data_IF_068503942842
#
_entry.id   IF_068503942842
#
_cell.length_a   1.000
_cell.length_b   1.000
_cell.length_c   1.000
_cell.angle_alpha   90.00
_cell.angle_beta   90.00
_cell.angle_gamma   90.00
#
_symmetry.space_group_name_H-M   'P 1'
#
loop_
_entity.id
_entity.type
_entity.pdbx_description
1 polymer ?
#
# COMPACT_ATOMS: atom_id res chain seq x y z
N UNK A 1 -35.26 26.34 -32.90
CA UNK A 1 -33.89 25.97 -32.51
C UNK A 1 -33.58 24.69 -32.00
N UNK A 2 -32.83 23.63 -32.92
CA UNK A 2 -32.47 22.37 -31.94
C UNK A 2 -30.99 22.87 -31.44
N UNK A 3 -31.45 23.04 -29.78
CA UNK A 3 -30.44 22.73 -29.34
C UNK A 3 -29.65 21.64 -29.42
N UNK A 4 -28.66 21.34 -30.31
CA UNK A 4 -27.72 20.76 -30.68
C UNK A 4 -27.00 20.77 -28.89
N UNK A 5 -27.46 19.78 -28.00
CA UNK A 5 -26.45 19.38 -26.97
C UNK A 5 -25.46 18.76 -27.49
N UNK A 6 -24.33 19.52 -27.40
CA UNK A 6 -23.22 18.63 -27.92
C UNK A 6 -22.50 17.75 -26.97
N UNK A 7 -23.35 16.38 -27.08
CA UNK A 7 -23.14 15.33 -26.09
C UNK A 7 -21.28 14.19 -26.59
N UNK A 8 -21.09 14.93 -27.46
CA UNK A 8 -19.49 14.78 -27.27
C UNK A 8 -18.61 15.75 -26.14
N UNK A 9 -18.86 17.13 -26.69
CA UNK A 9 -18.50 17.80 -25.02
C UNK A 9 -18.67 17.63 -23.93
N UNK A 10 -19.87 16.96 -23.63
CA UNK A 10 -20.10 16.43 -22.24
C UNK A 10 -19.71 15.09 -22.47
N UNK A 11 -19.53 14.20 -22.94
CA UNK A 11 -18.34 13.02 -23.10
C UNK A 11 -16.96 13.15 -22.16
N UNK A 12 -16.40 13.73 -23.38
CA UNK A 12 -15.35 14.37 -23.45
C UNK A 12 -14.47 14.92 -22.15
N UNK A 13 -15.55 15.95 -21.58
CA UNK A 13 -15.45 16.19 -19.86
C UNK A 13 -15.25 15.28 -19.16
N UNK A 14 -16.28 13.99 -18.89
CA UNK A 14 -16.61 13.19 -18.46
C UNK A 14 -14.97 12.00 -18.64
N UNK A 15 -14.67 11.71 -19.83
CA UNK A 15 -13.30 11.21 -19.70
C UNK A 15 -12.39 11.95 -18.98
N UNK A 16 -12.03 13.08 -19.60
CA UNK A 16 -10.67 14.04 -18.95
C UNK A 16 -10.83 13.80 -17.12
N UNK A 17 -12.13 14.33 -16.83
CA UNK A 17 -12.50 13.82 -15.22
C UNK A 17 -12.26 12.21 -15.14
N UNK A 18 -12.03 11.45 -15.52
CA UNK A 18 -11.96 10.11 -15.12
C UNK A 18 -10.66 10.10 -15.55
N UNK A 19 -9.73 10.48 -16.47
CA UNK A 19 -8.43 10.08 -16.78
C UNK A 19 -7.46 10.78 -15.62
N UNK A 20 -8.35 12.09 -15.05
CA UNK A 20 -7.84 13.13 -14.24
C UNK A 20 -7.74 12.59 -12.73
N UNK A 21 -9.08 11.96 -12.79
CA UNK A 21 -9.20 11.08 -11.07
C UNK A 21 -8.71 9.51 -10.82
N UNK A 22 -8.46 9.36 -12.12
CA UNK A 22 -7.42 7.92 -11.91
C UNK A 22 -5.80 8.25 -11.64
N UNK A 23 -5.34 9.02 -12.42
CA UNK A 23 -4.22 10.18 -12.26
C UNK A 23 -3.55 10.08 -11.09
N UNK A 24 -5.10 11.18 -10.18
CA UNK A 24 -4.56 11.52 -8.85
C UNK A 24 -4.75 10.26 -8.10
N UNK A 25 -5.25 9.06 -8.31
CA UNK A 25 -5.08 7.73 -7.46
C UNK A 25 -4.05 7.24 -7.43
N UNK A 26 -3.26 7.03 -9.00
CA UNK A 26 -2.07 6.59 -9.04
C UNK A 26 -1.30 7.24 -8.07
N UNK A 27 -1.13 8.32 -8.21
CA UNK A 27 -0.43 9.51 -7.26
C UNK A 27 -0.15 9.55 -5.92
N UNK A 28 -1.61 9.23 -5.61
CA UNK A 28 -2.01 8.79 -3.60
C UNK A 28 -1.27 7.24 -3.36
N UNK A 29 -1.34 6.75 -4.53
CA UNK A 29 -1.04 5.01 -4.49
C UNK A 29 0.62 5.04 -3.87
N UNK A 30 1.41 5.79 -5.17
CA UNK A 30 3.03 6.14 -4.90
C UNK A 30 3.28 6.59 -4.04
N UNK A 31 2.41 7.79 -2.85
CA UNK A 31 2.82 8.55 -2.24
C UNK A 31 2.43 7.82 -0.84
N UNK A 32 1.57 6.86 -0.89
CA UNK A 32 1.20 5.88 0.29
C UNK A 32 2.44 4.93 0.43
N UNK A 33 3.06 4.30 -0.90
CA UNK A 33 3.86 3.63 -1.14
C UNK A 33 4.96 3.53 -0.18
N UNK A 34 5.66 5.06 -0.81
CA UNK A 34 6.53 5.66 -0.58
C UNK A 34 6.34 6.01 1.05
N UNK A 35 5.49 6.70 1.97
CA UNK A 35 5.54 6.32 3.32
C UNK A 35 5.80 4.91 4.27
N UNK A 36 4.81 4.24 3.39
CA UNK A 36 4.71 2.70 4.08
C UNK A 36 5.99 2.31 4.06
N UNK A 37 6.87 2.55 3.09
CA UNK A 37 8.50 2.13 2.57
C UNK A 37 9.07 2.88 4.07
N UNK A 38 9.06 4.47 4.32
CA UNK A 38 9.70 4.65 5.66
C UNK A 38 9.30 4.15 6.76
N UNK A 39 7.87 3.71 6.83
CA UNK A 39 7.82 3.06 8.58
C UNK A 39 7.99 1.79 8.31
N UNK A 40 7.74 0.93 7.25
CA UNK A 40 8.88 -0.44 7.49
C UNK A 40 10.30 -0.29 7.91
N UNK A 41 10.83 0.48 6.96
CA UNK A 41 12.75 0.77 7.05
C UNK A 41 12.85 1.34 8.85
N UNK A 42 11.84 1.84 9.63
CA UNK A 42 11.68 2.32 10.83
C UNK A 42 11.88 0.88 12.11
N UNK A 43 11.22 -0.09 11.44
CA UNK A 43 10.69 -1.53 11.86
C UNK A 43 12.33 -2.09 11.99
N UNK A 44 12.43 -2.72 13.31
CA UNK A 44 14.00 -3.81 13.45
C UNK A 44 14.04 -4.86 12.19
N UNK A 45 14.80 -4.82 11.73
CA UNK A 45 14.98 -6.06 10.94
C UNK A 45 15.16 -7.48 11.00
N UNK A 46 15.48 -7.49 12.49
CA UNK A 46 15.74 -8.81 12.85
C UNK A 46 14.05 -9.43 13.20
N UNK A 47 14.05 -10.96 12.99
CA UNK A 47 12.92 -10.64 13.01
C UNK A 47 12.21 -11.18 14.62
N UNK A 48 13.14 -12.18 15.03
CA UNK A 48 13.69 -11.77 16.69
C UNK A 48 12.74 -10.62 17.72
N UNK A 49 13.39 -9.25 17.42
CA UNK A 49 12.76 -8.42 17.28
C UNK A 49 11.06 -7.65 17.36
N UNK A 50 10.71 -8.32 16.27
CA UNK A 50 9.29 -7.85 15.81
C UNK A 50 8.28 -9.20 16.45
N UNK A 51 8.67 -9.90 16.64
CA UNK A 51 7.84 -11.29 16.79
C UNK A 51 8.17 -11.45 18.69
N UNK A 52 6.50 -11.39 18.62
CA UNK A 52 6.88 -12.35 20.57
C UNK A 52 7.67 -13.51 20.93
N UNK A 53 7.64 -13.59 22.23
CA UNK A 53 8.46 -14.78 22.71
C UNK A 53 8.05 -16.64 22.14
N UNK A 54 6.88 -16.04 22.10
CA UNK A 54 6.07 -17.33 21.91
C UNK A 54 5.93 -17.77 20.34
N UNK A 55 5.87 -16.79 19.39
CA UNK A 55 5.98 -17.12 18.08
C UNK A 55 7.34 -17.32 17.68
N UNK A 56 8.66 -17.21 18.15
CA UNK A 56 10.04 -17.22 18.19
C UNK A 56 9.88 -18.61 18.25
N UNK A 57 9.69 -19.37 19.57
CA UNK A 57 9.50 -20.49 20.07
C UNK A 57 8.89 -21.96 18.71
N UNK A 58 7.53 -20.90 18.03
CA UNK A 58 7.08 -21.71 16.65
C UNK A 58 7.49 -21.75 15.94
N UNK A 59 7.98 -20.56 15.12
CA UNK A 59 8.55 -20.20 13.91
C UNK A 59 9.91 -19.93 13.95
N UNK A 60 10.63 -19.70 14.88
CA UNK A 60 12.13 -19.21 14.61
C UNK A 60 12.73 -20.04 13.78
N UNK A 61 12.82 -21.11 13.88
CA UNK A 61 13.66 -22.18 13.57
C UNK A 61 13.29 -22.30 11.80
N UNK A 62 11.67 -21.89 11.58
CA UNK A 62 11.17 -21.92 10.30
C UNK A 62 12.02 -20.61 9.59
N UNK A 63 11.95 -19.39 10.18
CA UNK A 63 12.71 -18.18 9.90
C UNK A 63 13.66 -17.96 9.72
N UNK A 64 14.90 -18.79 10.37
CA UNK A 64 16.03 -18.88 10.09
C UNK A 64 16.52 -19.67 9.50
N UNK A 65 16.22 -21.16 8.91
CA UNK A 65 16.95 -22.25 7.87
C UNK A 65 15.73 -21.68 6.58
N UNK A 66 14.64 -20.84 6.67
CA UNK A 66 13.82 -20.89 5.18
C UNK A 66 14.07 -19.11 4.85
N UNK A 67 14.77 -19.06 3.42
CA UNK A 67 14.32 -17.30 2.95
C UNK A 67 13.38 -16.61 3.05
N UNK A 68 12.27 -18.16 2.21
CA UNK A 68 11.01 -17.75 1.80
C UNK A 68 9.81 -17.46 3.15
N UNK A 69 10.04 -18.01 4.22
CA UNK A 69 8.99 -17.83 5.20
C UNK A 69 9.92 -16.17 5.73
N UNK A 70 11.46 -15.91 5.99
CA UNK A 70 11.36 -14.46 6.07
C UNK A 70 11.08 -13.15 5.26
N UNK A 71 10.60 -13.90 4.07
CA UNK A 71 10.39 -12.70 2.94
C UNK A 71 8.66 -12.75 3.37
N UNK A 72 8.11 -13.62 3.47
CA UNK A 72 6.57 -13.68 3.41
C UNK A 72 6.66 -12.47 5.40
N UNK A 73 7.40 -13.06 6.03
CA UNK A 73 7.13 -11.87 7.13
C UNK A 73 7.10 -10.76 6.96
N UNK A 74 8.52 -10.09 6.29
CA UNK A 74 8.69 -8.92 5.71
C UNK A 74 7.50 -7.98 4.91
N UNK A 75 7.24 -8.98 4.32
CA UNK A 75 5.83 -8.62 3.19
C UNK A 75 4.59 -8.20 3.99
N UNK A 76 4.42 -9.28 4.55
CA UNK A 76 3.76 -8.74 6.15
C UNK A 76 3.54 -7.69 6.49
N UNK A 77 4.86 -6.91 7.61
CA UNK A 77 5.51 -5.97 8.00
C UNK A 77 5.10 -4.70 6.84
N UNK A 78 5.43 -5.02 5.79
CA UNK A 78 4.88 -3.68 5.02
C UNK A 78 3.85 -3.51 4.60
N UNK A 79 3.02 -4.73 4.81
CA UNK A 79 1.49 -4.84 4.47
C UNK A 79 0.67 -3.68 5.04
N UNK A 80 1.36 -4.15 6.84
CA UNK A 80 0.85 -3.54 7.83
C UNK A 80 0.70 -1.82 7.84
N UNK A 81 2.62 -1.75 7.29
CA UNK A 81 2.94 -0.33 7.22
C UNK A 81 1.95 0.45 6.49
N UNK A 82 1.52 0.04 5.07
CA UNK A 82 0.91 0.61 3.86
C UNK A 82 -0.76 0.54 5.03
N UNK A 83 -0.91 -0.26 5.37
CA UNK A 83 -2.51 0.14 6.15
C UNK A 83 -2.36 1.04 7.14
N UNK A 84 -1.47 1.05 8.05
CA UNK A 84 -1.24 2.17 9.00
C UNK A 84 -1.20 3.83 8.40
N UNK A 85 -0.75 3.69 7.03
CA UNK A 85 -0.69 5.23 6.51
C UNK A 85 -1.88 5.15 5.63
N UNK A 86 -2.90 4.31 4.80
CA UNK A 86 -3.94 4.74 4.26
C UNK A 86 -5.01 4.96 5.62
N UNK A 87 -4.98 4.37 6.66
CA UNK A 87 -5.89 4.93 8.08
C UNK A 87 -5.54 6.01 8.45
N UNK A 88 -4.03 6.57 9.04
CA UNK A 88 -4.31 7.61 8.97
C UNK A 88 -4.40 8.54 8.01
N UNK A 89 -4.14 8.99 6.46
CA UNK A 89 -4.67 9.60 6.16
C UNK A 89 -6.32 9.53 5.87
N UNK A 90 -6.86 8.31 6.23
CA UNK A 90 -8.35 8.47 6.19
C UNK A 90 -9.23 9.31 7.81
N UNK A 91 -8.34 9.80 7.96
CA UNK A 91 -8.77 10.06 9.22
C UNK A 91 -8.98 11.37 9.46
#
# INVERSE_FOLDING_TARGET
MRYDYNTYASRDRIWDKAEEDAAYKEMMAEEQGDQALELYNQLPQEAEAVLSPKMIELFGKLLDENSDALERLNNLLYALSLLEVQRREAA
#
